data_IF_247391741658
#
_entry.id   IF_247391741658
#
_cell.length_a   1.000
_cell.length_b   1.000
_cell.length_c   1.000
_cell.angle_alpha   90.00
_cell.angle_beta   90.00
_cell.angle_gamma   90.00
#
_symmetry.space_group_name_H-M   'P 1'
#
loop_
_entity.id
_entity.type
_entity.pdbx_description
1 polymer ?
#
# COMPACT_ATOMS: atom_id res chain seq x y z
N UNK A 1 -6.07 -1.34 37.70
CA UNK A 1 -5.35 -0.67 36.57
C UNK A 1 -6.90 -0.50 35.96
N UNK A 2 -7.24 0.62 36.00
CA UNK A 2 -8.10 1.19 34.66
C UNK A 2 -8.32 0.78 33.10
N UNK A 3 -8.81 0.29 32.95
CA UNK A 3 -8.91 -0.57 31.30
C UNK A 3 -8.48 0.61 30.50
N UNK A 4 -7.59 0.77 29.61
CA UNK A 4 -7.06 1.95 28.67
C UNK A 4 -8.90 2.17 27.56
N UNK A 5 -8.61 3.21 27.07
CA UNK A 5 -9.74 3.35 26.48
C UNK A 5 -8.74 3.53 24.59
N UNK A 6 -8.98 2.64 23.97
CA UNK A 6 -8.25 2.79 22.68
C UNK A 6 -8.75 3.94 22.32
N UNK A 7 -10.49 4.75 21.92
CA UNK A 7 -10.35 5.94 21.36
C UNK A 7 -9.81 7.29 21.88
N UNK A 8 -9.28 6.82 23.07
CA UNK A 8 -8.48 8.21 23.67
C UNK A 8 -7.00 7.67 23.49
N UNK A 9 -6.29 7.27 23.59
CA UNK A 9 -4.92 6.61 23.34
C UNK A 9 -5.19 6.96 21.53
N UNK A 10 -5.97 7.18 20.35
CA UNK A 10 -5.55 7.32 18.94
C UNK A 10 -5.62 8.76 19.35
N UNK A 11 -6.42 9.42 19.77
CA UNK A 11 -6.62 10.96 20.00
C UNK A 11 -5.44 11.67 20.32
N UNK A 12 -4.60 11.13 21.58
CA UNK A 12 -3.31 11.79 21.64
C UNK A 12 -2.28 11.23 20.84
N UNK A 13 -2.44 10.13 20.27
CA UNK A 13 -1.14 9.77 19.33
C UNK A 13 -1.50 10.47 17.94
N UNK A 14 -2.67 10.92 17.27
CA UNK A 14 -3.09 11.66 16.41
C UNK A 14 -2.65 13.34 16.87
N UNK A 15 -3.17 13.61 18.03
CA UNK A 15 -2.34 14.75 18.47
C UNK A 15 -1.05 15.11 18.40
N UNK A 16 -0.28 14.20 19.16
CA UNK A 16 1.23 13.82 19.29
C UNK A 16 2.03 13.84 17.81
N UNK A 17 1.59 13.54 16.85
CA UNK A 17 1.53 13.52 15.78
C UNK A 17 1.51 14.51 15.00
N UNK A 18 0.29 15.13 15.15
CA UNK A 18 0.20 16.84 14.68
C UNK A 18 0.98 17.68 15.41
N UNK A 19 1.43 17.62 16.71
CA UNK A 19 2.30 18.74 17.46
C UNK A 19 3.77 17.79 16.88
N UNK A 20 3.84 17.24 16.12
CA UNK A 20 4.78 16.75 15.24
C UNK A 20 6.17 15.62 16.18
N UNK A 21 5.54 14.64 16.53
CA UNK A 21 6.02 13.99 17.50
C UNK A 21 6.47 12.78 16.64
N UNK A 22 7.32 11.91 16.09
CA UNK A 22 7.81 11.01 15.53
C UNK A 22 8.74 10.01 15.87
N UNK A 23 8.48 8.89 15.89
CA UNK A 23 9.83 8.05 16.57
C UNK A 23 10.78 8.24 15.04
N UNK A 24 11.06 8.47 13.90
CA UNK A 24 12.36 8.85 13.04
C UNK A 24 11.36 10.50 12.65
N UNK A 25 11.75 11.51 12.20
CA UNK A 25 11.73 12.57 11.63
C UNK A 25 11.35 12.41 10.61
N UNK A 26 10.02 12.40 10.50
CA UNK A 26 9.65 11.82 8.75
C UNK A 26 9.09 13.12 7.86
N UNK A 27 9.40 14.30 8.34
CA UNK A 27 9.55 15.24 8.17
C UNK A 27 11.27 15.40 7.48
N UNK A 28 12.07 15.00 8.78
CA UNK A 28 13.38 15.20 7.68
C UNK A 28 13.75 14.14 6.85
N UNK A 29 13.11 13.20 6.76
CA UNK A 29 13.17 11.86 5.56
C UNK A 29 12.73 13.00 4.72
N UNK A 30 11.25 13.06 4.40
CA UNK A 30 10.88 14.27 3.38
C UNK A 30 11.80 15.43 2.97
N UNK A 31 12.84 16.05 3.88
CA UNK A 31 13.44 16.77 2.74
C UNK A 31 14.71 16.37 2.42
N UNK A 32 15.16 15.26 3.07
CA UNK A 32 16.24 14.71 2.58
C UNK A 32 16.12 13.68 0.93
N UNK A 33 14.70 13.51 0.88
CA UNK A 33 13.74 12.89 -0.11
C UNK A 33 14.42 14.39 -1.29
N UNK A 34 13.66 15.70 -0.77
CA UNK A 34 13.49 16.45 -1.94
C UNK A 34 15.31 16.93 -2.09
N UNK A 35 16.30 17.04 -1.11
CA UNK A 35 17.45 16.95 -1.82
C UNK A 35 18.20 16.59 -3.03
N UNK A 36 17.28 14.88 -2.97
CA UNK A 36 18.33 14.13 -3.43
C UNK A 36 17.56 14.04 -4.86
N UNK A 37 16.14 15.20 -4.83
CA UNK A 37 15.48 15.52 -6.10
C UNK A 37 16.54 16.57 -6.87
N UNK A 38 16.76 17.53 -5.97
CA UNK A 38 17.24 18.76 -6.19
C UNK A 38 18.81 18.45 -6.81
N UNK A 39 19.33 17.68 -6.34
CA UNK A 39 20.44 17.07 -6.49
C UNK A 39 20.50 16.28 -8.02
N UNK A 40 19.21 15.89 -8.88
CA UNK A 40 19.06 15.02 -9.98
C UNK A 40 19.66 13.52 -9.71
N UNK A 41 19.98 12.69 -8.09
CA UNK A 41 19.95 11.61 -7.73
C UNK A 41 18.67 10.81 -7.93
N UNK A 42 17.43 11.24 -8.02
CA UNK A 42 16.44 11.07 -8.07
C UNK A 42 15.02 11.46 -8.97
N UNK A 43 14.49 11.47 -9.37
CA UNK A 43 13.40 11.85 -10.32
C UNK A 43 12.23 12.48 -9.42
N UNK A 44 12.27 11.65 -8.51
CA UNK A 44 10.39 11.92 -8.08
C UNK A 44 10.61 10.79 -7.03
N UNK A 45 10.21 11.00 -5.76
CA UNK A 45 9.82 10.04 -4.68
C UNK A 45 8.05 9.28 -3.91
N UNK A 46 8.09 8.95 -3.31
CA UNK A 46 6.70 8.10 -2.46
C UNK A 46 7.34 7.81 -1.23
N UNK A 47 5.89 7.77 -0.48
CA UNK A 47 5.87 6.47 1.00
C UNK A 47 5.18 5.38 0.76
N UNK A 48 5.78 4.26 1.29
CA UNK A 48 5.21 3.25 1.27
C UNK A 48 4.46 2.97 2.90
N UNK A 49 3.05 3.50 3.10
CA UNK A 49 2.29 3.47 4.07
C UNK A 49 1.23 2.87 4.50
N UNK A 50 0.31 2.72 4.83
CA UNK A 50 -0.75 1.96 5.00
C UNK A 50 -1.86 3.38 6.38
N UNK A 51 -1.16 4.16 6.84
CA UNK A 51 -1.21 5.17 7.57
C UNK A 51 -1.64 6.47 6.85
N UNK A 52 -2.86 6.98 6.92
CA UNK A 52 -2.82 8.34 6.23
C UNK A 52 -2.48 9.24 7.10
N UNK A 53 -2.33 9.42 8.43
CA UNK A 53 -1.79 10.44 8.95
C UNK A 53 0.28 10.51 8.50
N UNK A 54 1.01 9.57 8.37
CA UNK A 54 2.31 9.63 7.57
C UNK A 54 1.93 9.67 6.00
N UNK A 55 1.28 9.72 5.79
CA UNK A 55 1.13 10.19 3.87
C UNK A 55 0.99 11.92 4.05
N UNK A 56 0.00 12.22 5.01
CA UNK A 56 -0.04 13.76 4.97
C UNK A 56 1.30 14.33 5.13
N UNK A 57 2.04 13.88 5.66
CA UNK A 57 3.50 14.37 6.05
C UNK A 57 4.35 14.55 4.94
N UNK A 58 4.57 13.59 3.69
CA UNK A 58 5.08 13.56 2.34
C UNK A 58 4.37 14.30 1.76
N UNK A 59 2.50 14.05 1.69
CA UNK A 59 1.84 15.10 1.23
C UNK A 59 2.35 16.69 1.14
N UNK A 60 3.05 17.43 1.67
CA UNK A 60 3.65 18.70 2.03
C UNK A 60 4.59 18.89 0.86
N UNK A 61 5.38 17.78 0.21
CA UNK A 61 6.58 17.77 -0.34
C UNK A 61 6.36 18.01 -1.90
N UNK A 62 6.94 18.67 -2.95
CA UNK A 62 6.40 19.19 -3.65
C UNK A 62 6.44 17.65 -5.12
N UNK A 63 7.59 16.98 -4.70
CA UNK A 63 8.42 15.92 -5.33
C UNK A 63 7.99 14.43 -5.19
N UNK A 64 6.33 14.52 -4.25
CA UNK A 64 5.94 13.46 -3.57
C UNK A 64 5.13 13.25 -5.18
N UNK A 65 5.09 11.78 -5.51
CA UNK A 65 3.97 11.43 -6.51
C UNK A 65 3.30 10.38 -6.50
N UNK A 66 3.69 9.37 -5.31
CA UNK A 66 2.60 8.63 -5.34
C UNK A 66 2.78 7.83 -3.81
N UNK A 67 2.13 6.73 -3.41
CA UNK A 67 1.92 6.40 -2.11
C UNK A 67 1.83 4.40 -2.45
N UNK A 68 2.68 3.72 -1.78
CA UNK A 68 2.59 2.14 -1.95
C UNK A 68 1.68 1.78 -0.46
N UNK A 69 0.56 1.46 -0.90
CA UNK A 69 -0.25 0.74 0.04
C UNK A 69 -0.60 -0.68 -0.14
N UNK A 70 -1.12 -1.31 1.43
CA UNK A 70 -1.61 -2.98 0.79
C UNK A 70 -3.00 -2.71 0.54
N UNK A 71 -3.23 -2.99 -0.84
CA UNK A 71 -4.77 -2.78 -1.28
C UNK A 71 -4.78 -3.64 -2.21
N UNK A 72 -5.88 -4.67 -1.69
CA UNK A 72 -7.12 -5.91 -2.20
C UNK A 72 -8.17 -5.80 -1.74
N UNK A 73 -8.84 -6.52 -2.36
CA UNK A 73 -10.59 -6.35 -1.49
C UNK A 73 -10.97 -6.29 -0.32
N UNK A 74 -10.11 -6.92 0.22
CA UNK A 74 -10.64 -6.94 1.67
C UNK A 74 -10.44 -5.76 2.58
N UNK A 75 -9.34 -5.19 3.07
CA UNK A 75 -9.12 -3.92 3.30
C UNK A 75 -10.06 -2.23 3.02
N UNK A 76 -10.61 -2.06 3.53
CA UNK A 76 -10.58 -0.82 3.44
C UNK A 76 -10.13 0.25 2.94
N UNK A 77 -10.00 0.93 2.32
CA UNK A 77 -8.68 2.02 2.25
C UNK A 77 -9.26 3.39 1.11
N UNK A 78 -10.29 3.72 1.30
CA UNK A 78 -11.02 4.89 1.45
C UNK A 78 -10.45 6.48 1.43
N UNK A 79 -9.92 6.29 2.44
CA UNK A 79 -9.15 7.38 3.04
C UNK A 79 -7.65 7.93 2.09
N UNK A 80 -7.03 6.69 2.29
CA UNK A 80 -5.99 6.98 1.57
C UNK A 80 -5.82 6.79 -0.07
N UNK A 81 -7.70 6.50 -0.59
CA UNK A 81 -7.75 6.51 -1.68
C UNK A 81 -7.97 7.88 -2.24
N UNK A 82 -8.95 8.71 -1.38
CA UNK A 82 -9.48 9.77 -1.35
C UNK A 82 -8.26 10.89 -1.19
N UNK A 83 -7.10 10.38 -0.59
CA UNK A 83 -6.18 11.35 0.06
C UNK A 83 -5.29 11.39 -1.30
N UNK A 84 -4.95 10.24 -2.14
CA UNK A 84 -4.48 10.55 -3.69
C UNK A 84 -4.95 10.56 -4.31
N UNK A 85 -6.48 11.11 -4.86
CA UNK A 85 -7.04 11.63 -5.72
C UNK A 85 -7.54 13.32 -5.53
N UNK A 86 -7.31 13.66 -4.12
CA UNK A 86 -7.36 14.71 -3.93
C UNK A 86 -5.67 15.21 -4.09
N UNK A 87 -4.78 14.63 -4.43
CA UNK A 87 -3.37 15.12 -4.28
C UNK A 87 -2.83 15.11 -5.50
N UNK A 88 -3.07 14.11 -6.69
CA UNK A 88 -2.60 13.71 -7.78
C UNK A 88 -1.65 12.91 -7.17
N UNK A 89 -1.64 11.92 -7.30
CA UNK A 89 -1.03 10.74 -6.62
C UNK A 89 -1.19 9.81 -6.54
N UNK A 90 -0.52 9.38 -7.54
CA UNK A 90 -0.51 7.36 -8.29
C UNK A 90 -0.55 6.49 -6.56
N UNK A 91 -2.02 5.62 -6.61
CA UNK A 91 -2.04 4.49 -5.48
C UNK A 91 -1.45 3.60 -6.38
N UNK A 92 -0.14 3.13 -5.32
CA UNK A 92 0.68 1.71 -5.98
C UNK A 92 -0.03 0.80 -4.86
N UNK A 93 -0.24 -0.58 -5.52
CA UNK A 93 -1.09 -1.43 -4.74
C UNK A 93 -0.33 -2.60 -4.24
N UNK A 94 0.70 -2.53 -3.23
CA UNK A 94 0.70 -3.78 -2.87
C UNK A 94 -0.32 -4.99 -2.39
N UNK A 95 0.11 -6.29 -2.76
CA UNK A 95 -0.23 -7.30 -1.92
C UNK A 95 -2.09 -7.51 -2.96
N UNK A 96 -1.93 -6.98 -3.66
CA UNK A 96 -3.53 -7.18 -4.63
C UNK A 96 -4.08 -8.47 -4.73
N UNK A 97 -3.20 -9.86 -4.50
CA UNK A 97 -3.90 -10.99 -4.67
C UNK A 97 -3.82 -11.39 -2.73
N UNK A 98 -3.66 -10.86 -1.97
CA UNK A 98 -3.73 -11.02 -0.60
C UNK A 98 -3.37 -11.68 -0.18
N UNK A 99 -1.56 -11.70 -0.66
CA UNK A 99 -0.35 -12.92 -0.23
C UNK A 99 -0.82 -14.23 -0.86
N UNK A 100 -1.92 -14.18 -2.03
CA UNK A 100 -1.59 -15.67 -2.71
C UNK A 100 -3.67 -16.02 -1.77
N UNK A 101 -4.08 -15.97 -1.05
CA UNK A 101 -5.50 -16.42 -0.40
C UNK A 101 -6.31 -15.56 -2.11
N UNK A 102 -6.39 -14.83 -2.70
CA UNK A 102 -7.00 -14.78 -3.77
C UNK A 102 -6.77 -15.32 -5.14
N UNK A 103 -5.97 -16.79 -4.89
CA UNK A 103 -5.88 -17.38 -5.90
C UNK A 103 -6.09 -18.83 -5.38
N UNK A 104 -6.64 -19.48 -6.80
CA UNK A 104 -7.16 -20.85 -6.51
C UNK A 104 -6.36 -21.74 -5.69
N UNK A 105 -5.10 -21.24 -5.61
CA UNK A 105 -3.91 -22.42 -4.75
C UNK A 105 -3.81 -22.23 -3.37
N UNK A 106 -4.50 -21.29 -2.69
CA UNK A 106 -4.84 -20.82 -1.23
C UNK A 106 -4.20 -21.83 0.04
N UNK A 107 -3.41 -23.22 -0.83
CA UNK A 107 -2.38 -24.01 0.48
C UNK A 107 -1.12 -24.38 -0.07
N UNK A 108 -0.50 -23.04 -0.88
CA UNK A 108 0.60 -23.08 -1.07
C UNK A 108 1.50 -22.27 0.10
N UNK A 109 1.65 -22.87 1.38
CA UNK A 109 2.20 -22.33 2.55
C UNK A 109 3.06 -21.12 2.59
N UNK A 110 3.53 -20.54 3.27
CA UNK A 110 4.58 -19.35 3.71
C UNK A 110 5.72 -20.13 3.06
N UNK A 111 6.30 -18.93 1.96
CA UNK A 111 7.20 -19.64 1.33
C UNK A 111 8.86 -19.31 2.13
N UNK A 112 8.82 -20.73 2.44
CA UNK A 112 10.18 -21.09 3.04
C UNK A 112 11.62 -20.65 2.15
N UNK A 113 12.28 -19.67 2.46
CA UNK A 113 13.41 -19.56 1.96
C UNK A 113 14.28 -20.52 1.89
N UNK A 114 14.39 -21.51 0.14
CA UNK A 114 15.06 -22.78 0.39
C UNK A 114 15.54 -23.02 -1.20
N UNK A 115 16.80 -22.85 -1.03
CA UNK A 115 18.20 -23.05 -2.21
C UNK A 115 17.66 -22.38 -3.41
N UNK A 116 17.75 -21.95 -4.39
CA UNK A 116 17.75 -21.71 -6.08
C UNK A 116 18.20 -22.47 -6.57
N UNK A 117 16.91 -23.55 -7.18
CA UNK A 117 17.07 -24.56 -8.71
C UNK A 117 16.75 -23.48 -9.89
N UNK A 118 17.00 -24.33 -11.07
CA UNK A 118 16.17 -23.90 -12.30
C UNK A 118 14.76 -24.44 -11.81
N UNK A 119 13.96 -25.00 -11.35
CA UNK A 119 12.89 -25.45 -11.41
C UNK A 119 11.91 -24.18 -10.62
N UNK A 120 12.37 -23.55 -9.94
CA UNK A 120 12.21 -22.49 -8.52
C UNK A 120 11.83 -21.12 -9.81
N UNK A 121 13.07 -20.84 -10.50
CA UNK A 121 13.30 -19.61 -11.60
C UNK A 121 11.39 -19.99 -13.31
N UNK A 122 11.50 -20.96 -13.16
CA UNK A 122 10.57 -21.62 -13.93
C UNK A 122 8.82 -21.49 -13.46
N UNK A 123 8.77 -21.92 -12.26
CA UNK A 123 7.56 -21.70 -11.36
C UNK A 123 7.48 -20.02 -11.49
N UNK A 124 8.73 -18.99 -10.39
CA UNK A 124 8.51 -17.45 -10.69
C UNK A 124 8.24 -17.00 -11.81
N UNK A 125 8.55 -17.49 -13.20
CA UNK A 125 8.25 -17.03 -14.31
C UNK A 125 7.07 -17.32 -14.92
N UNK A 126 6.42 -18.31 -14.74
CA UNK A 126 4.81 -18.58 -15.04
C UNK A 126 3.53 -17.58 -14.23
N UNK A 127 4.39 -17.31 -12.96
CA UNK A 127 3.26 -16.45 -11.97
C UNK A 127 3.76 -15.21 -12.63
N UNK A 128 4.39 -14.98 -12.93
CA UNK A 128 4.91 -13.55 -14.03
C UNK A 128 4.09 -13.43 -15.10
N UNK A 129 4.08 -14.57 -15.89
CA UNK A 129 3.51 -14.56 -16.67
C UNK A 129 2.00 -13.99 -16.70
N UNK A 130 1.48 -15.46 -15.76
CA UNK A 130 -0.30 -14.78 -15.41
C UNK A 130 -0.52 -13.88 -14.95
N UNK A 131 0.39 -13.22 -14.09
CA UNK A 131 -0.04 -11.74 -13.55
C UNK A 131 -0.14 -11.08 -15.01
N UNK A 132 1.04 -11.15 -16.06
CA UNK A 132 0.86 -10.34 -16.82
C UNK A 132 -0.62 -10.51 -17.70
N UNK A 133 -0.67 -11.69 -18.24
CA UNK A 133 -2.14 -11.97 -18.68
C UNK A 133 -3.59 -11.41 -17.94
N UNK A 134 -3.28 -11.46 -16.66
CA UNK A 134 -3.98 -10.83 -15.95
C UNK A 134 -3.94 -9.35 -15.98
N UNK A 135 -3.31 -8.46 -16.61
CA UNK A 135 -3.45 -7.19 -16.80
C UNK A 135 -3.93 -6.99 -17.55
N UNK A 136 -4.43 -7.44 -18.33
CA UNK A 136 -4.93 -7.57 -19.81
C UNK A 136 -6.83 -7.20 -20.11
N UNK A 137 -7.18 -7.64 -18.86
CA UNK A 137 -8.41 -7.66 -19.57
C UNK A 137 -8.79 -5.97 -19.16
N UNK A 138 -10.29 -6.19 -19.74
CA UNK A 138 -10.57 -4.91 -19.87
C UNK A 138 -11.55 -4.15 -18.58
N UNK A 139 -11.62 -2.95 -18.30
CA UNK A 139 -11.86 -2.78 -16.69
C UNK A 139 -13.08 -3.75 -16.89
N UNK A 140 -13.57 -4.05 -15.80
CA UNK A 140 -14.62 -4.69 -14.87
C UNK A 140 -16.20 -3.67 -15.02
N UNK A 141 -17.20 -4.59 -15.62
CA UNK A 141 -18.64 -3.68 -15.67
C UNK A 141 -18.93 -3.81 -14.42
N UNK A 142 -19.78 -3.13 -14.40
CA UNK A 142 -20.52 -2.50 -13.03
C UNK A 142 -21.54 -3.69 -11.92
N UNK A 143 -22.05 -4.82 -13.24
CA UNK A 143 -22.29 -5.84 -12.25
C UNK A 143 -20.98 -6.69 -11.93
N UNK A 144 -20.04 -6.82 -12.25
CA UNK A 144 -19.08 -7.39 -11.77
C UNK A 144 -18.27 -6.91 -10.69
N UNK A 145 -18.30 -5.52 -10.50
CA UNK A 145 -17.67 -4.34 -9.48
C UNK A 145 -19.07 -4.07 -8.34
N UNK A 146 -19.84 -4.77 -8.42
CA UNK A 146 -21.39 -5.21 -7.50
C UNK A 146 -20.93 -6.04 -7.01
N UNK A 147 -21.05 -7.24 -7.85
CA UNK A 147 -20.59 -8.94 -7.28
C UNK A 147 -19.35 -8.65 -6.44
N UNK A 148 -18.11 -8.14 -6.36
CA UNK A 148 -17.31 -7.92 -5.70
C UNK A 148 -17.34 -7.52 -3.96
N UNK A 149 -18.01 -5.92 -4.44
CA UNK A 149 -19.05 -5.60 -3.37
C UNK A 149 -19.79 -6.48 -2.15
N UNK A 150 -20.47 -7.32 -3.13
CA UNK A 150 -21.22 -8.53 -2.15
C UNK A 150 -20.33 -9.61 -1.78
N UNK A 151 -19.17 -9.79 -2.27
CA UNK A 151 -18.07 -10.65 -1.77
C UNK A 151 -17.32 -10.15 -0.42
N UNK A 152 -17.28 -8.67 -0.55
CA UNK A 152 -16.33 -8.09 0.47
C UNK A 152 -17.88 -8.50 1.82
N UNK A 153 -18.87 -7.61 1.65
CA UNK A 153 -19.51 -7.82 2.45
C UNK A 153 -19.83 -8.94 3.41
N UNK A 154 -19.63 -10.32 2.10
CA UNK A 154 -19.57 -11.77 3.14
C UNK A 154 -18.43 -12.20 4.04
N UNK A 155 -17.21 -11.60 3.75
CA UNK A 155 -16.10 -12.12 4.31
C UNK A 155 -15.30 -11.63 5.41
#
# INVERSE_FOLDING_TARGET
>A
MEPVDDQESMKIIDMAIDLGINLFDTAEIRTNMAELVEGGIVRWYDWSTDRPHQLKVFLKGEHCTATEQDFNIFPDKAETLTMCEGNNLASLNRRPLACGALTENSRLGSGSAVSGGGEEIQKKLAAVRENCEALTFEPLNQTQMDEIELIKKGA
#
